data_IF_554725645302
#
_entry.id   IF_554725645302
#
_cell.length_a   1.000
_cell.length_b   1.000
_cell.length_c   1.000
_cell.angle_alpha   90.00
_cell.angle_beta   90.00
_cell.angle_gamma   90.00
#
_symmetry.space_group_name_H-M   'P 1'
#
loop_
_entity.id
_entity.type
_entity.pdbx_description
1 polymer ?
#
# COMPACT_ATOMS: atom_id res chain seq x y z
N UNK A 1 13.43 11.62 7.71
CA UNK A 1 12.88 10.56 9.00
C UNK A 1 11.85 9.26 8.08
N UNK A 2 12.50 7.84 8.21
CA UNK A 2 11.69 6.95 7.38
C UNK A 2 10.77 5.93 7.54
N UNK A 3 9.62 6.31 6.50
CA UNK A 3 8.74 6.17 6.86
C UNK A 3 8.05 4.50 6.10
N UNK A 4 7.59 3.39 6.68
CA UNK A 4 6.55 2.34 5.95
C UNK A 4 5.96 2.74 4.69
N UNK A 5 6.55 2.04 4.03
CA UNK A 5 5.05 2.65 2.67
C UNK A 5 4.40 1.77 2.23
N UNK A 6 3.72 1.06 3.28
CA UNK A 6 2.46 0.22 2.70
C UNK A 6 1.58 -0.04 4.18
N UNK A 7 0.16 -0.46 3.95
CA UNK A 7 -0.81 -0.72 4.79
C UNK A 7 -0.29 -1.27 5.81
N UNK A 8 0.39 -1.05 6.51
CA UNK A 8 1.00 -1.82 7.92
C UNK A 8 -0.20 -2.40 8.91
N UNK A 9 -1.52 -2.06 8.86
CA UNK A 9 -2.63 -2.72 9.39
C UNK A 9 -2.97 -3.87 9.15
N UNK A 10 -2.46 -4.26 7.31
CA UNK A 10 -3.07 -5.43 6.84
C UNK A 10 -3.39 -6.86 7.52
N UNK A 11 -4.48 -7.50 7.79
CA UNK A 11 -4.45 -8.41 8.45
C UNK A 11 -3.95 -8.60 9.84
N UNK A 12 -3.71 -7.58 9.93
CA UNK A 12 -3.68 -7.10 11.82
C UNK A 12 -4.63 -7.75 12.52
N UNK A 13 -4.36 -8.01 14.01
CA UNK A 13 -5.46 -7.85 14.95
C UNK A 13 -6.28 -6.89 15.40
N UNK A 14 -7.66 -6.48 14.80
CA UNK A 14 -8.15 -5.49 15.26
C UNK A 14 -9.32 -5.97 16.69
N UNK A 15 -9.63 -4.77 16.71
CA UNK A 15 -10.48 -4.99 17.99
C UNK A 15 -11.47 -3.58 17.93
N UNK A 16 -12.72 -3.82 18.28
CA UNK A 16 -13.71 -2.39 18.33
C UNK A 16 -14.72 -2.89 19.43
N UNK A 17 -15.45 -1.49 19.74
CA UNK A 17 -16.56 -1.85 20.51
C UNK A 17 -17.66 -2.12 19.78
N UNK A 18 -18.30 -3.12 19.79
CA UNK A 18 -19.84 -3.60 19.57
C UNK A 18 -20.61 -3.97 20.59
N UNK A 19 -22.14 -3.14 20.90
CA UNK A 19 -23.19 -4.45 21.61
C UNK A 19 -24.13 -4.50 21.09
N UNK A 20 -23.99 -4.45 19.55
CA UNK A 20 -25.09 -5.01 18.56
C UNK A 20 -25.35 -5.94 17.88
N UNK A 21 -23.73 -5.52 16.86
CA UNK A 21 -23.37 -6.15 16.30
C UNK A 21 -22.16 -7.02 15.81
N UNK A 22 -21.69 -7.15 17.07
CA UNK A 22 -20.06 -7.87 17.03
C UNK A 22 -19.91 -8.91 15.92
N UNK A 23 -20.51 -9.78 16.05
CA UNK A 23 -19.95 -11.06 15.23
C UNK A 23 -20.42 -10.95 14.10
N UNK A 24 -21.19 -10.10 13.63
CA UNK A 24 -21.54 -9.83 12.10
C UNK A 24 -20.92 -9.31 11.75
N UNK A 25 -20.36 -8.09 11.94
CA UNK A 25 -19.55 -6.84 11.98
C UNK A 25 -18.14 -6.93 12.68
N UNK A 26 -17.24 -8.00 12.61
CA UNK A 26 -15.81 -8.21 13.29
C UNK A 26 -15.03 -6.79 12.82
N UNK A 27 -14.18 -6.75 13.75
CA UNK A 27 -13.35 -5.50 13.42
C UNK A 27 -12.24 -5.39 12.55
N UNK A 28 -11.63 -7.09 12.37
CA UNK A 28 -11.20 -7.53 11.12
C UNK A 28 -11.33 -7.19 9.98
N UNK A 29 -12.45 -7.18 9.74
CA UNK A 29 -13.12 -6.23 8.23
C UNK A 29 -12.64 -5.26 7.86
N UNK A 30 -12.35 -3.98 8.73
CA UNK A 30 -11.29 -3.18 8.40
C UNK A 30 -9.84 -2.87 8.12
N UNK A 31 -9.66 -3.98 8.19
CA UNK A 31 -7.72 -4.47 7.57
C UNK A 31 -8.00 -5.93 6.97
N UNK A 32 -8.74 -6.67 6.89
CA UNK A 32 -9.04 -7.54 5.52
C UNK A 32 -8.74 -6.84 3.80
N UNK A 33 -8.29 -5.53 3.85
CA UNK A 33 -8.43 -5.40 2.22
C UNK A 33 -9.33 -5.06 1.71
N UNK A 34 -10.44 -5.41 1.78
CA UNK A 34 -11.64 -5.18 1.05
C UNK A 34 -11.95 -3.63 1.73
N UNK A 35 -12.78 -2.82 0.35
CA UNK A 35 -12.61 -1.40 0.53
C UNK A 35 -14.29 -1.57 0.31
N UNK A 36 -14.79 -2.36 0.04
CA UNK A 36 -16.20 -1.93 -0.03
C UNK A 36 -17.21 -1.37 0.91
N UNK A 37 -17.76 -0.37 0.69
CA UNK A 37 -18.71 0.56 1.72
C UNK A 37 -19.96 0.41 1.59
N UNK A 38 -20.53 -0.78 1.50
CA UNK A 38 -22.28 -0.93 1.33
C UNK A 38 -22.34 -2.16 2.46
N UNK A 39 -22.38 -1.87 3.46
CA UNK A 39 -23.31 -2.64 4.96
C UNK A 39 -24.03 -4.14 4.35
N UNK A 40 -24.79 -4.00 3.38
CA UNK A 40 -25.23 -4.80 3.06
C UNK A 40 -24.48 -6.00 2.32
N UNK A 41 -23.39 -5.88 1.85
CA UNK A 41 -22.45 -6.94 1.47
C UNK A 41 -21.69 -7.66 2.76
N UNK A 42 -21.78 -6.98 3.95
CA UNK A 42 -20.89 -7.68 4.83
C UNK A 42 -19.68 -7.43 4.99
N UNK A 43 -19.20 -6.50 4.53
CA UNK A 43 -17.75 -6.42 4.12
C UNK A 43 -17.25 -5.31 5.59
N UNK A 44 -17.54 -4.46 6.11
CA UNK A 44 -17.63 -3.14 6.60
C UNK A 44 -17.42 -3.83 8.21
N UNK A 45 -16.47 -3.05 9.33
CA UNK A 45 -16.32 -3.08 10.58
C UNK A 45 -17.11 -2.05 11.18
N UNK A 46 -17.85 -2.55 11.92
CA UNK A 46 -19.20 -1.83 12.48
C UNK A 46 -19.02 -1.44 14.20
N UNK A 47 -18.13 -0.59 14.39
CA UNK A 47 -18.37 -0.12 15.47
C UNK A 47 -19.06 0.43 16.06
N UNK A 48 -20.32 0.02 17.35
CA UNK A 48 -21.65 0.80 17.21
C UNK A 48 -21.26 1.05 19.21
N UNK A 49 -21.90 2.06 19.34
CA UNK A 49 -22.27 2.74 20.96
C UNK A 49 -23.80 2.43 21.25
N UNK A 50 -23.31 0.75 22.33
CA UNK A 50 -23.89 0.66 22.89
C UNK A 50 -24.76 2.01 24.34
N UNK A 51 -25.63 2.25 24.59
CA UNK A 51 -26.00 3.26 25.36
C UNK A 51 -24.84 3.74 26.04
N UNK A 52 -24.40 5.21 25.18
CA UNK A 52 -23.53 6.55 25.79
C UNK A 52 -22.29 6.25 25.43
N UNK A 53 -21.22 5.58 25.13
CA UNK A 53 -19.77 5.29 24.92
C UNK A 53 -19.56 5.83 23.46
N UNK A 54 -18.85 6.33 22.95
CA UNK A 54 -17.68 6.74 21.94
C UNK A 54 -17.39 5.30 21.67
N UNK A 55 -18.07 5.37 20.01
CA UNK A 55 -17.20 4.02 19.22
C UNK A 55 -15.89 4.11 18.76
N UNK A 56 -15.25 3.29 19.17
CA UNK A 56 -13.68 2.86 19.08
C UNK A 56 -13.75 1.77 17.90
N UNK A 57 -12.75 1.78 17.28
CA UNK A 57 -11.75 0.58 16.32
C UNK A 57 -10.24 1.15 17.03
N UNK A 58 -9.77 -0.30 16.94
CA UNK A 58 -8.21 -0.47 17.14
C UNK A 58 -7.68 -1.53 16.22
N UNK A 59 -6.04 -1.69 15.95
CA UNK A 59 -5.61 -2.24 14.90
C UNK A 59 -3.54 -2.24 15.91
N UNK A 60 -4.03 -3.10 16.57
CA UNK A 60 -2.30 -4.02 16.90
C UNK A 60 -1.65 -4.07 15.57
N UNK A 61 -0.11 -3.41 15.68
CA UNK A 61 0.23 -2.93 14.20
C UNK A 61 1.57 -4.33 14.28
N UNK A 62 1.19 -4.77 15.80
CA UNK A 62 3.02 -5.50 16.07
C UNK A 62 4.27 -5.17 15.97
N UNK A 63 4.24 -3.39 16.40
CA UNK A 63 5.61 -3.21 15.99
C UNK A 63 5.41 -1.58 15.63
N UNK A 64 6.56 -0.78 15.82
CA UNK A 64 6.73 0.50 16.03
C UNK A 64 6.63 1.33 14.94
N UNK A 65 5.84 1.95 13.96
CA UNK A 65 5.80 2.53 12.99
C UNK A 65 5.52 4.15 12.65
N UNK A 66 6.61 4.67 11.76
CA UNK A 66 6.41 5.84 11.23
C UNK A 66 4.88 6.42 10.00
N UNK A 67 3.73 6.17 10.67
CA UNK A 67 2.62 6.59 10.24
C UNK A 67 2.45 7.62 9.06
N UNK A 68 2.72 7.31 7.92
CA UNK A 68 2.63 8.68 6.91
C UNK A 68 0.87 9.19 6.90
N UNK A 69 0.06 7.83 6.86
CA UNK A 69 -1.55 8.45 7.00
C UNK A 69 -2.33 7.19 7.08
N UNK A 70 -3.80 7.58 7.44
CA UNK A 70 -4.92 6.65 7.90
C UNK A 70 -5.60 6.65 6.78
N UNK A 71 -5.73 5.45 6.28
CA UNK A 71 -6.94 5.52 5.37
C UNK A 71 -7.77 5.19 6.07
N UNK A 72 -9.67 5.49 6.01
CA UNK A 72 -10.71 5.20 6.46
C UNK A 72 -11.54 5.12 5.28
N UNK A 73 -12.02 3.96 4.92
CA UNK A 73 -13.02 3.79 4.28
C UNK A 73 -14.73 3.85 4.47
N UNK A 74 -15.45 4.76 4.66
CA UNK A 74 -16.43 4.84 5.22
C UNK A 74 -17.74 5.56 4.33
N UNK A 75 -18.66 4.64 4.31
CA UNK A 75 -19.95 5.46 3.13
C UNK A 75 -20.04 5.82 2.51
N UNK A 76 -20.64 6.18 1.55
CA UNK A 76 -21.20 6.20 0.14
C UNK A 76 -20.43 7.57 -0.03
N UNK A 77 -18.83 7.58 -0.06
CA UNK A 77 -18.16 8.72 -0.54
C UNK A 77 -18.99 8.95 -1.91
N UNK A 78 -19.42 10.51 -1.74
CA UNK A 78 -19.67 11.02 -3.50
C UNK A 78 -18.44 12.31 -3.62
N UNK A 79 -17.58 12.43 -3.71
CA UNK A 79 -16.67 13.21 -3.74
C UNK A 79 -16.87 13.83 -5.07
N UNK A 80 -16.47 14.96 -5.19
CA UNK A 80 -15.59 16.41 -6.22
C UNK A 80 -14.94 15.24 -7.32
N UNK A 81 -14.97 15.83 -8.74
CA UNK A 81 -14.19 14.58 -9.16
C UNK A 81 -12.68 15.30 -8.98
N UNK A 82 -11.66 14.25 -9.14
CA UNK A 82 -10.40 14.68 -8.28
C UNK A 82 -10.15 14.52 -6.97
N UNK A 83 -11.47 14.15 -6.04
CA UNK A 83 -11.38 14.38 -4.55
C UNK A 83 -11.47 12.80 -4.19
N UNK A 84 -10.70 11.67 -3.27
CA UNK A 84 -11.17 11.11 -2.80
C UNK A 84 -10.39 10.42 -0.89
N UNK A 85 -11.17 9.32 -0.60
CA UNK A 85 -11.20 8.76 0.72
C UNK A 85 -12.05 9.35 1.46
N UNK A 86 -12.09 9.09 3.16
CA UNK A 86 -13.24 9.69 3.94
C UNK A 86 -13.08 10.91 3.85
N UNK A 87 -14.33 12.01 4.12
CA UNK A 87 -14.51 13.55 3.58
C UNK A 87 -13.81 13.97 2.95
N UNK A 88 -13.64 13.52 1.53
CA UNK A 88 -12.95 13.95 0.07
C UNK A 88 -11.90 14.61 0.78
N UNK A 89 -10.70 14.42 1.53
CA UNK A 89 -9.98 15.24 2.01
C UNK A 89 -8.85 14.98 1.05
N UNK A 90 -8.22 14.07 0.00
CA UNK A 90 -7.58 13.83 -0.22
C UNK A 90 -7.74 14.13 -2.12
N UNK A 91 -7.21 15.04 -2.95
CA UNK A 91 -6.99 15.60 -4.28
C UNK A 91 -5.92 14.13 -4.92
N UNK A 92 -6.57 13.68 -5.73
CA UNK A 92 -5.49 12.54 -6.73
C UNK A 92 -4.92 13.66 -7.84
N UNK A 93 -3.84 12.92 -8.28
CA UNK A 93 -2.91 13.45 -9.55
C UNK A 93 -2.74 12.47 -10.41
N UNK A 94 -3.73 11.97 -11.03
CA UNK A 94 -3.89 10.96 -11.86
C UNK A 94 -3.36 11.63 -13.00
N UNK A 95 -3.00 10.62 -14.55
CA UNK A 95 -2.74 11.03 -15.70
C UNK A 95 -3.09 12.12 -16.09
N UNK A 96 -3.21 12.83 -17.33
CA UNK A 96 -4.16 13.92 -17.79
C UNK A 96 -5.05 14.30 -16.82
N UNK A 97 -5.11 14.44 -15.78
CA UNK A 97 -6.19 15.00 -14.97
C UNK A 97 -7.28 14.51 -14.60
N UNK A 98 -6.98 12.85 -14.87
CA UNK A 98 -8.28 12.26 -14.44
C UNK A 98 -9.01 12.24 -13.32
N UNK A 99 -10.44 11.51 -13.12
CA UNK A 99 -10.85 11.42 -12.02
C UNK A 99 -10.68 10.28 -11.54
N UNK A 100 -9.66 10.24 -10.34
CA UNK A 100 -9.82 8.46 -9.58
C UNK A 100 -10.93 8.37 -9.02
N UNK A 101 -10.93 7.42 -8.66
CA UNK A 101 -12.08 6.63 -7.68
C UNK A 101 -12.08 7.36 -6.55
N UNK A 102 -13.15 7.56 -6.31
CA UNK A 102 -13.66 8.27 -4.89
C UNK A 102 -13.59 7.95 -3.46
N UNK A 103 -13.48 6.61 -3.65
CA UNK A 103 -13.08 5.52 -2.31
C UNK A 103 -11.74 5.21 -2.25
N UNK A 104 -11.19 5.07 -3.11
CA UNK A 104 -10.00 4.34 -3.32
C UNK A 104 -8.93 5.22 -3.91
N UNK A 105 -8.97 6.30 -4.42
CA UNK A 105 -7.95 7.16 -5.03
C UNK A 105 -7.66 6.45 -6.01
N UNK A 106 -7.78 5.18 -7.08
CA UNK A 106 -6.95 4.58 -7.78
C UNK A 106 -7.02 5.60 -8.88
N UNK A 107 -6.35 5.54 -10.12
CA UNK A 107 -6.43 6.33 -11.02
C UNK A 107 -6.68 5.39 -12.36
N UNK A 108 -7.51 5.79 -13.15
CA UNK A 108 -8.01 4.50 -14.25
C UNK A 108 -6.98 4.17 -15.29
N UNK A 109 -6.52 5.09 -16.04
CA UNK A 109 -4.53 5.08 -16.18
C UNK A 109 -3.60 4.76 -15.68
N UNK A 110 -3.29 4.65 -14.20
CA UNK A 110 -2.59 4.37 -13.21
C UNK A 110 -1.87 5.98 -13.11
N UNK A 111 -0.94 5.83 -12.68
CA UNK A 111 0.11 7.10 -12.16
C UNK A 111 0.74 7.57 -13.31
N UNK A 112 0.98 8.84 -13.65
CA UNK A 112 2.21 9.61 -14.31
C UNK A 112 3.29 9.38 -13.80
N UNK A 113 4.15 8.98 -15.09
CA UNK A 113 5.63 9.21 -14.60
C UNK A 113 6.29 9.59 -13.26
N UNK A 114 7.32 9.07 -12.75
CA UNK A 114 7.21 9.61 -11.56
C UNK A 114 6.61 9.44 -10.14
N UNK A 115 5.24 9.09 -10.50
CA UNK A 115 4.19 8.97 -9.48
C UNK A 115 3.91 7.49 -9.11
N UNK A 116 3.13 7.24 -7.82
CA UNK A 116 2.72 5.81 -7.51
C UNK A 116 2.48 6.32 -6.30
N UNK A 117 1.36 5.25 -5.71
CA UNK A 117 1.04 4.87 -4.53
C UNK A 117 -0.65 5.30 -5.30
N UNK A 118 -1.68 5.57 -4.10
CA UNK A 118 -2.91 5.41 -3.84
C UNK A 118 -3.11 7.03 -4.16
N UNK A 119 -3.72 7.76 -5.15
CA UNK A 119 -4.19 8.60 -5.74
C UNK A 119 -2.78 9.75 -6.07
N UNK A 120 -2.11 9.01 -6.40
CA UNK A 120 -0.74 9.61 -6.98
C UNK A 120 0.27 10.33 -6.46
N UNK A 121 -0.12 10.42 -5.30
CA UNK A 121 0.48 11.20 -4.00
C UNK A 121 2.32 11.04 -3.96
N UNK A 122 2.79 9.74 -4.13
CA UNK A 122 3.98 9.48 -3.90
C UNK A 122 5.22 9.56 -5.00
N UNK A 123 6.49 10.03 -4.57
CA UNK A 123 7.30 10.47 -6.13
C UNK A 123 7.90 8.98 -6.32
N UNK A 124 8.13 8.39 -7.38
CA UNK A 124 9.08 7.31 -7.56
C UNK A 124 10.44 7.93 -8.54
N UNK A 125 10.54 8.71 -8.09
CA UNK A 125 12.15 9.73 -8.89
C UNK A 125 13.31 9.32 -8.44
N UNK A 126 13.30 8.02 -9.19
CA UNK A 126 14.85 7.10 -8.85
C UNK A 126 15.35 7.02 -7.13
N UNK A 127 14.32 6.80 -5.86
CA UNK A 127 14.13 6.90 -5.18
C UNK A 127 13.16 6.17 -4.31
N UNK A 128 13.38 5.77 -3.10
CA UNK A 128 11.96 5.64 -2.57
C UNK A 128 12.24 5.70 -0.88
N UNK A 129 11.32 5.59 0.20
CA UNK A 129 11.12 5.65 1.46
C UNK A 129 10.61 4.78 2.22
N UNK A 130 11.23 3.67 2.44
CA UNK A 130 11.03 2.38 2.44
C UNK A 130 11.85 1.22 3.33
N UNK A 131 11.76 1.39 4.72
CA UNK A 131 13.31 0.83 5.25
C UNK A 131 13.98 -0.30 4.51
N UNK A 132 12.90 -1.08 4.08
CA UNK A 132 13.51 -2.16 3.42
C UNK A 132 12.91 -2.50 1.55
N UNK A 133 12.15 -1.93 1.38
CA UNK A 133 11.73 -1.75 -0.37
C UNK A 133 10.39 -2.78 -0.13
N UNK A 134 9.89 -3.15 0.81
CA UNK A 134 8.50 -4.22 0.58
C UNK A 134 7.36 -3.73 0.15
N UNK A 135 6.91 -2.43 0.62
CA UNK A 135 6.09 -1.74 -0.22
C UNK A 135 5.94 -0.88 -1.85
N UNK A 136 7.44 -1.11 -1.90
CA UNK A 136 7.84 -0.09 -3.25
C UNK A 136 6.83 -0.68 -4.12
N UNK A 137 5.38 -0.23 -5.21
CA UNK A 137 5.31 -0.22 -5.85
C UNK A 137 5.42 0.58 -7.03
N UNK A 138 6.44 1.23 -7.21
CA UNK A 138 6.64 2.09 -8.16
C UNK A 138 7.26 1.19 -9.48
N UNK A 139 7.31 2.16 -10.30
CA UNK A 139 7.62 0.86 -11.63
C UNK A 139 8.94 1.40 -12.38
N UNK A 140 9.27 1.83 -11.35
CA UNK A 140 10.92 1.73 -11.59
C UNK A 140 11.44 0.31 -11.83
N UNK A 141 12.21 0.00 -13.20
CA UNK A 141 12.83 -1.47 -13.76
C UNK A 141 14.19 -1.74 -13.66
N UNK A 142 15.40 -0.93 -13.54
CA UNK A 142 16.48 -0.87 -13.71
C UNK A 142 17.68 -1.48 -12.49
N UNK A 143 18.11 -2.50 -13.05
CA UNK A 143 19.48 -2.88 -11.68
C UNK A 143 20.25 -1.85 -11.35
N UNK A 144 21.07 -1.94 -10.31
CA UNK A 144 22.18 -1.16 -10.26
C UNK A 144 22.97 -0.92 -11.87
N UNK A 145 23.37 -1.97 -12.18
CA UNK A 145 24.27 -2.25 -13.48
C UNK A 145 23.87 -1.17 -14.66
N UNK A 146 22.56 -0.74 -14.55
CA UNK A 146 21.55 -0.54 -15.26
C UNK A 146 20.70 -1.11 -16.66
N UNK A 147 21.14 -2.36 -16.25
CA UNK A 147 20.34 -3.85 -16.81
C UNK A 147 18.98 -3.80 -16.46
N UNK A 148 18.11 -3.65 -17.57
CA UNK A 148 16.58 -4.06 -17.55
C UNK A 148 16.07 -5.18 -16.50
N UNK A 149 15.22 -5.13 -15.60
CA UNK A 149 14.21 -6.34 -14.99
C UNK A 149 13.86 -7.17 -16.24
N UNK A 150 13.71 -8.31 -15.94
CA UNK A 150 12.81 -9.46 -15.92
C UNK A 150 11.42 -9.60 -15.36
N UNK A 151 10.75 -10.38 -16.18
CA UNK A 151 9.37 -10.58 -15.06
C UNK A 151 9.49 -10.92 -14.25
N UNK A 152 8.22 -10.82 -13.36
CA UNK A 152 8.87 -11.77 -11.80
C UNK A 152 7.96 -12.99 -12.51
N UNK A 153 6.89 -13.22 -13.20
CA UNK A 153 5.97 -14.19 -13.72
C UNK A 153 6.76 -15.52 -13.83
N UNK A 154 8.08 -15.51 -14.60
CA UNK A 154 9.33 -16.46 -14.80
C UNK A 154 9.91 -16.53 -13.40
N UNK A 155 9.07 -16.08 -12.37
CA UNK A 155 10.05 -16.70 -10.97
C UNK A 155 9.09 -17.22 -10.09
N UNK A 156 9.04 -18.33 -9.84
CA UNK A 156 7.83 -18.87 -8.94
C UNK A 156 8.40 -18.85 -7.27
N UNK A 157 9.51 -18.64 -7.00
CA UNK A 157 9.75 -18.94 -5.07
C UNK A 157 9.31 -17.93 -4.81
N UNK A 158 8.80 -16.63 -5.18
CA UNK A 158 8.48 -15.39 -4.89
C UNK A 158 7.04 -15.44 -4.78
N UNK A 159 6.04 -15.05 -3.75
CA UNK A 159 4.90 -14.51 -3.71
C UNK A 159 4.50 -13.41 -3.23
N UNK A 160 5.30 -12.81 -2.03
CA UNK A 160 5.18 -11.87 -1.34
C UNK A 160 4.98 -10.06 -1.70
N UNK A 161 4.25 -9.99 -3.30
CA UNK A 161 4.38 -8.87 -3.78
C UNK A 161 3.31 -7.89 -2.97
N UNK A 162 3.68 -6.05 -2.77
CA UNK A 162 2.49 -5.13 -2.51
C UNK A 162 1.85 -5.19 -3.65
N UNK A 163 1.53 -5.57 -4.89
CA UNK A 163 0.72 -5.51 -5.81
C UNK A 163 -0.49 -6.30 -6.25
N UNK A 164 -0.03 -7.38 -5.39
CA UNK A 164 -1.00 -8.75 -5.19
C UNK A 164 -0.29 -9.50 -5.74
N UNK A 165 0.37 -9.66 -6.56
CA UNK A 165 0.92 -10.85 -7.38
C UNK A 165 2.44 -10.57 -8.18
N UNK A 166 2.72 -11.49 -8.86
CA UNK A 166 3.76 -11.57 -10.21
C UNK A 166 3.52 -11.06 -11.16
N UNK A 167 2.04 -11.40 -11.75
CA UNK A 167 1.56 -10.83 -12.94
C UNK A 167 1.69 -8.91 -12.55
N UNK A 168 1.11 -8.51 -12.01
CA UNK A 168 0.72 -7.29 -11.41
C UNK A 168 2.15 -6.55 -11.12
N UNK A 169 2.63 -7.27 -10.11
CA UNK A 169 4.40 -6.77 -10.43
C UNK A 169 5.23 -6.51 -11.41
N UNK A 170 4.88 -7.37 -12.47
CA UNK A 170 5.64 -6.81 -13.95
C UNK A 170 7.09 -7.08 -13.99
N UNK A 171 7.75 -6.45 -14.15
CA UNK A 171 9.05 -6.70 -14.06
C UNK A 171 9.72 -5.22 -13.17
N UNK A 172 8.86 -4.89 -12.40
CA UNK A 172 9.30 -3.60 -11.36
C UNK A 172 10.23 -4.27 -10.24
N UNK A 173 10.77 -2.96 -10.05
CA UNK A 173 11.65 -3.42 -8.56
C UNK A 173 10.78 -3.61 -7.38
N UNK A 174 11.35 -4.79 -6.81
CA UNK A 174 10.34 -4.97 -5.64
C UNK A 174 11.26 -6.15 -4.82
N UNK A 175 11.01 -6.45 -3.18
CA UNK A 175 11.13 -6.92 -2.63
C UNK A 175 10.32 -7.97 -1.95
N UNK A 176 10.16 -9.19 -2.40
CA UNK A 176 9.16 -10.09 -2.12
C UNK A 176 9.85 -11.18 -0.61
N UNK A 177 11.02 -10.97 -0.43
CA UNK A 177 11.83 -11.67 0.44
C UNK A 177 11.91 -10.86 1.65
N UNK A 178 11.73 -9.69 1.81
CA UNK A 178 11.90 -8.50 2.85
C UNK A 178 13.60 -8.19 3.12
N UNK A 179 14.70 -8.52 2.44
CA UNK A 179 15.32 -8.45 2.89
C UNK A 179 16.26 -7.06 3.41
N UNK A 180 17.05 -6.86 2.26
CA UNK A 180 17.12 -5.26 1.84
C UNK A 180 16.90 -4.52 0.42
N UNK A 181 16.58 -3.62 0.62
CA UNK A 181 16.20 -2.86 -1.06
C UNK A 181 15.25 -3.45 -1.60
N UNK A 182 14.89 -2.59 -2.81
CA UNK A 182 14.37 -3.42 -3.95
C UNK A 182 15.31 -3.69 -4.80
N UNK A 183 14.67 -5.18 -5.45
CA UNK A 183 15.76 -5.90 -6.40
C UNK A 183 14.95 -6.55 -7.62
N UNK A 184 15.41 -7.13 -8.45
CA UNK A 184 15.03 -7.42 -9.50
C UNK A 184 15.79 -8.83 -10.39
N UNK A 185 15.11 -9.62 -11.11
CA UNK A 185 16.22 -10.48 -11.44
C UNK A 185 16.36 -9.57 -13.27
N UNK A 186 17.65 -10.03 -13.82
CA UNK A 186 17.49 -9.04 -15.16
C UNK A 186 18.67 -10.18 -15.85
N UNK A 187 18.36 -11.31 -15.74
CA UNK A 187 18.51 -12.43 -17.18
C UNK A 187 17.97 -14.01 -16.69
N UNK A 188 17.70 -14.92 -17.70
CA UNK A 188 17.40 -16.12 -17.33
C UNK A 188 17.84 -17.21 -16.50
N UNK A 189 18.88 -16.76 -16.22
CA UNK A 189 19.66 -17.52 -15.25
C UNK A 189 19.37 -17.62 -13.52
N UNK A 190 18.42 -16.73 -13.54
CA UNK A 190 17.89 -16.25 -11.96
C UNK A 190 19.03 -15.28 -11.41
N UNK A 191 20.17 -14.53 -11.88
CA UNK A 191 20.91 -13.88 -11.55
C UNK A 191 19.92 -12.75 -11.38
N UNK A 192 20.12 -12.08 -10.19
CA UNK A 192 19.26 -10.73 -9.64
C UNK A 192 20.58 -9.54 -8.90
N UNK A 193 19.96 -8.50 -9.09
CA UNK A 193 20.78 -7.20 -8.70
C UNK A 193 19.88 -6.60 -7.97
N UNK A 194 19.85 -5.63 -7.19
CA UNK A 194 19.45 -4.52 -6.21
C UNK A 194 19.38 -3.23 -6.91
N UNK A 195 18.19 -2.52 -7.13
CA UNK A 195 17.88 -1.75 -7.97
C UNK A 195 18.55 -0.61 -7.91
N UNK A 196 18.75 0.44 -9.59
CA UNK A 196 18.90 1.73 -9.26
C UNK A 196 17.87 2.31 -8.65
N UNK A 197 17.92 2.27 -7.43
CA UNK A 197 16.75 3.18 -7.10
C UNK A 197 17.36 3.71 -5.20
N UNK A 198 17.48 4.60 -4.78
CA UNK A 198 18.11 5.28 -3.88
C UNK A 198 16.80 5.17 -2.93
N UNK A 199 17.63 4.27 -1.70
CA UNK A 199 16.55 4.03 -0.77
C UNK A 199 17.03 5.18 0.29
N UNK A 200 16.16 6.41 0.44
CA UNK A 200 16.37 7.74 1.45
C UNK A 200 16.03 7.08 2.88
N UNK A 201 15.93 6.02 2.62
CA UNK A 201 16.11 5.31 4.53
C UNK A 201 17.38 4.21 3.99
N UNK A 202 18.41 5.01 4.01
CA UNK A 202 19.72 4.40 4.63
C UNK A 202 19.48 3.96 6.28
N UNK A 203 19.67 2.99 6.47
CA UNK A 203 20.33 2.67 7.93
C UNK A 203 21.20 3.45 7.89
N UNK A 204 22.10 4.48 9.00
CA UNK A 204 23.18 4.68 9.06
C UNK A 204 23.73 3.78 9.50
N UNK A 205 24.75 2.42 9.30
CA UNK A 205 25.58 1.75 9.42
C UNK A 205 26.70 2.86 10.75
N UNK A 206 26.02 3.08 11.73
CA UNK A 206 26.19 3.29 12.91
C UNK A 206 28.26 2.27 12.66
N UNK A 207 29.18 3.19 11.80
CA UNK A 207 30.54 2.37 11.87
C UNK A 207 31.13 2.37 13.36
N UNK A 208 31.67 2.07 13.92
CA UNK A 208 32.71 1.51 15.25
C UNK A 208 33.06 2.80 15.63
#
# INVERSE_FOLDING_TARGET
>A
MCFYSGNVAYRKTASQVSYTWGDKFPADRAVDGNVDQWRSHEHCALPDRGQGTNAWWQVDLEGIFDILRVEIYSGNNKCKPRYFGSQCQFECQCRAGETCNDVTGKCPSDCPNKLWGVGCLLSSDNYYNDPRGTNYMGKFAHARTDVRCIPWIDQEKHTKFPDGGRTEAANYCRNPDGYINTWCYYNSGLNWAHCKLDNKCTYETIGH
#
